data_IF_143586661621
#
_entry.id   IF_143586661621
#
_cell.length_a   1.000
_cell.length_b   1.000
_cell.length_c   1.000
_cell.angle_alpha   90.00
_cell.angle_beta   90.00
_cell.angle_gamma   90.00
#
_symmetry.space_group_name_H-M   'P 1'
#
loop_
_entity.id
_entity.type
_entity.pdbx_description
1 polymer ?
#
# COMPACT_ATOMS: atom_id res chain seq x y z
N UNK A 1 12.00 -7.91 2.66
CA UNK A 1 12.58 -6.55 2.40
C UNK A 1 12.85 -5.65 2.59
N UNK A 2 12.77 -4.70 4.01
CA UNK A 2 13.25 -3.84 4.57
C UNK A 2 15.00 -4.33 5.07
N UNK A 3 15.13 -5.22 5.66
CA UNK A 3 16.26 -5.89 5.84
C UNK A 3 17.23 -5.90 5.04
N UNK A 4 16.80 -6.55 3.71
CA UNK A 4 17.49 -6.78 2.45
C UNK A 4 18.24 -5.24 1.69
N UNK A 5 17.46 -4.64 1.69
CA UNK A 5 16.99 -3.33 1.34
C UNK A 5 18.58 -2.62 2.06
N UNK A 6 18.12 -2.42 3.56
CA UNK A 6 19.47 -2.07 4.50
C UNK A 6 20.80 -2.82 3.99
N UNK A 7 20.61 -4.29 4.16
CA UNK A 7 21.48 -4.75 4.04
C UNK A 7 22.76 -4.42 2.82
N UNK A 8 22.04 -4.23 1.66
CA UNK A 8 22.15 -3.55 0.60
C UNK A 8 23.04 -2.19 0.55
N UNK A 9 22.20 -1.49 1.30
CA UNK A 9 22.97 0.04 1.45
C UNK A 9 24.26 -0.19 2.42
N UNK A 10 24.36 -0.58 3.04
CA UNK A 10 25.40 -0.84 4.16
C UNK A 10 26.63 -1.04 3.82
N UNK A 11 26.26 -2.10 2.80
CA UNK A 11 27.27 -2.96 1.92
C UNK A 11 27.67 -2.07 1.17
N UNK A 12 27.09 -1.07 0.47
CA UNK A 12 27.42 0.18 -0.71
C UNK A 12 28.14 1.21 0.01
N UNK A 13 28.24 1.25 1.71
CA UNK A 13 27.93 2.31 2.13
C UNK A 13 29.95 1.96 2.71
N UNK A 14 30.49 0.60 2.44
CA UNK A 14 31.61 0.24 2.77
C UNK A 14 31.34 -0.48 4.33
N UNK A 15 29.88 -0.83 5.17
CA UNK A 15 29.50 -1.53 6.16
C UNK A 15 29.54 -2.71 6.00
N UNK A 16 30.00 -3.64 5.30
CA UNK A 16 30.15 -4.99 5.29
C UNK A 16 29.39 -6.10 6.75
N UNK A 17 30.48 -5.64 8.10
CA UNK A 17 30.18 -5.58 8.81
C UNK A 17 28.61 -6.01 9.18
N UNK A 18 28.06 -4.71 9.20
CA UNK A 18 26.80 -4.55 9.57
C UNK A 18 25.74 -4.82 8.86
N UNK A 19 26.53 -4.87 7.19
CA UNK A 19 25.46 -5.27 6.10
C UNK A 19 24.95 -6.90 6.74
N UNK A 20 26.43 -7.78 7.20
CA UNK A 20 26.40 -9.42 7.30
C UNK A 20 25.49 -9.40 8.67
N UNK A 21 25.63 -8.49 10.05
CA UNK A 21 24.64 -8.91 11.03
C UNK A 21 23.35 -8.50 10.96
N UNK A 22 22.69 -7.84 9.59
CA UNK A 22 21.34 -7.41 9.46
C UNK A 22 20.72 -8.50 8.50
N UNK A 23 21.54 -9.07 7.72
CA UNK A 23 21.53 -10.14 6.64
C UNK A 23 20.89 -11.61 7.72
N UNK A 24 21.76 -11.40 8.98
CA UNK A 24 21.59 -12.70 9.89
C UNK A 24 20.60 -12.30 10.49
N UNK A 25 20.00 -11.47 10.46
CA UNK A 25 18.41 -10.78 11.22
C UNK A 25 18.45 -10.47 12.88
N UNK A 26 19.78 -9.99 13.06
CA UNK A 26 20.46 -9.02 14.38
C UNK A 26 20.10 -7.75 14.76
N UNK A 27 19.69 -6.91 13.36
CA UNK A 27 19.97 -5.98 13.02
C UNK A 27 18.69 -5.09 13.11
N UNK A 28 17.50 -6.02 13.85
CA UNK A 28 16.43 -5.24 13.77
C UNK A 28 16.12 -3.51 14.39
N UNK A 29 16.58 -3.63 15.34
CA UNK A 29 16.82 -2.38 16.24
C UNK A 29 17.86 -1.60 15.45
N UNK A 30 18.49 -1.37 14.02
CA UNK A 30 19.07 -0.49 13.66
C UNK A 30 17.66 0.19 13.29
N UNK A 31 18.56 1.54 13.58
CA UNK A 31 17.41 3.03 12.56
C UNK A 31 16.78 2.81 11.46
N UNK A 32 18.16 2.24 10.87
CA UNK A 32 18.09 2.54 9.17
C UNK A 32 16.91 0.98 8.50
N UNK A 33 16.83 0.24 9.51
CA UNK A 33 15.93 -1.24 9.62
C UNK A 33 14.22 -0.98 9.58
N UNK A 34 14.57 -0.03 10.91
CA UNK A 34 12.90 0.51 11.90
C UNK A 34 12.57 1.49 10.66
N UNK A 35 13.53 2.36 9.90
CA UNK A 35 12.83 3.58 9.07
C UNK A 35 12.35 2.85 7.70
N UNK A 36 13.32 1.95 7.13
CA UNK A 36 13.03 0.79 6.13
C UNK A 36 11.79 0.51 6.27
N UNK A 37 11.74 0.14 7.19
CA UNK A 37 10.21 -0.92 7.93
C UNK A 37 8.67 -0.15 7.66
N UNK A 38 9.03 1.09 8.61
CA UNK A 38 7.98 1.94 8.46
C UNK A 38 7.86 2.72 6.80
N UNK A 39 8.80 2.98 6.26
CA UNK A 39 8.78 3.04 4.97
C UNK A 39 7.71 2.09 3.89
N UNK A 40 8.15 0.97 4.27
CA UNK A 40 7.44 -0.27 3.55
C UNK A 40 6.18 -0.04 3.75
N UNK A 41 5.53 0.06 5.38
CA UNK A 41 4.65 -0.21 5.81
C UNK A 41 3.93 0.70 5.24
N UNK A 42 3.77 2.18 4.89
CA UNK A 42 3.52 3.42 4.56
C UNK A 42 3.06 2.84 2.81
N UNK A 43 4.02 2.29 2.39
CA UNK A 43 4.09 2.18 0.95
C UNK A 43 2.49 1.08 0.84
N UNK A 44 2.68 -0.19 1.52
CA UNK A 44 1.82 -1.15 1.56
C UNK A 44 0.67 -0.88 2.04
N UNK A 45 0.17 0.72 2.70
CA UNK A 45 -1.09 1.10 3.58
C UNK A 45 -1.86 1.74 1.79
N UNK A 46 -0.71 2.45 1.11
CA UNK A 46 -0.67 3.38 -0.05
C UNK A 46 -1.31 2.09 -1.37
N UNK A 47 -1.01 1.11 -1.74
CA UNK A 47 -1.36 0.13 -2.42
C UNK A 47 -2.36 -0.59 -1.83
N UNK A 48 -2.53 -1.13 -0.64
CA UNK A 48 -3.84 -1.53 0.10
C UNK A 48 -4.95 -1.03 -0.51
N UNK A 49 -5.23 0.71 -0.44
CA UNK A 49 -6.01 1.28 -0.49
C UNK A 49 -6.49 1.88 -2.01
N UNK A 50 -5.48 1.46 -2.82
CA UNK A 50 -5.68 1.29 -4.48
C UNK A 50 -6.50 0.10 -4.89
N UNK A 51 -5.19 -0.95 -4.06
CA UNK A 51 -5.96 -2.54 -4.59
C UNK A 51 -7.71 -2.25 -4.15
N UNK A 52 -8.12 -2.45 -2.62
CA UNK A 52 -9.67 -2.05 -2.32
C UNK A 52 -10.39 -1.36 -3.41
N UNK A 53 -9.95 -0.08 -3.69
CA UNK A 53 -10.90 0.79 -4.84
C UNK A 53 -10.80 0.36 -6.15
N UNK A 54 -9.63 -0.55 -6.87
CA UNK A 54 -10.08 -1.29 -7.80
C UNK A 54 -10.39 -2.32 -7.74
N UNK A 55 -10.54 -3.33 -7.02
CA UNK A 55 -11.74 -4.41 -6.63
C UNK A 55 -13.10 -3.96 -6.67
N UNK A 56 -13.07 -3.14 -6.60
CA UNK A 56 -14.60 -2.27 -6.63
C UNK A 56 -14.80 -2.38 -8.02
N UNK A 57 -14.21 -1.48 -8.85
CA UNK A 57 -14.16 -1.54 -10.02
C UNK A 57 -14.31 -2.32 -10.79
N UNK A 58 -13.57 -3.57 -10.16
CA UNK A 58 -13.49 -5.03 -11.20
C UNK A 58 -14.86 -5.83 -11.02
N UNK A 59 -15.71 -5.68 -9.91
CA UNK A 59 -16.71 -5.91 -9.52
C UNK A 59 -17.88 -5.56 -11.09
N UNK A 60 -18.35 -6.83 -11.26
CA UNK A 60 -19.64 -6.22 -12.75
C UNK A 60 -21.05 -5.60 -11.98
N UNK A 61 -21.09 -6.24 -10.82
CA UNK A 61 -22.47 -5.31 -9.96
C UNK A 61 -22.20 -4.16 -9.56
N UNK A 62 -21.31 -3.59 -9.92
CA UNK A 62 -20.92 -1.86 -9.38
C UNK A 62 -21.18 -1.67 -10.95
N UNK A 63 -21.33 -2.01 -12.16
CA UNK A 63 -21.85 -1.52 -13.26
C UNK A 63 -22.79 -1.85 -13.32
N UNK A 64 -23.95 -2.50 -12.94
CA UNK A 64 -25.25 -2.85 -12.90
C UNK A 64 -26.05 -2.09 -13.28
N UNK A 65 -26.99 -1.32 -14.44
CA UNK A 65 -27.70 -0.94 -14.24
C UNK A 65 -29.14 -1.07 -13.73
N UNK A 66 -29.76 -2.66 -13.85
CA UNK A 66 -30.83 -3.26 -13.36
C UNK A 66 -31.05 -2.98 -11.86
N UNK A 67 -29.82 -2.82 -11.38
CA UNK A 67 -29.85 -3.01 -9.90
C UNK A 67 -30.83 -1.61 -9.49
N UNK A 68 -31.88 -1.62 -8.22
CA UNK A 68 -32.59 -0.17 -7.66
C UNK A 68 -32.08 0.78 -7.55
N UNK A 69 -32.05 1.89 -8.31
CA UNK A 69 -31.53 2.96 -8.36
C UNK A 69 -30.54 3.50 -9.34
N UNK A 70 -30.10 2.33 -10.12
CA UNK A 70 -28.79 2.47 -11.54
C UNK A 70 -27.74 2.16 -11.04
N UNK A 71 -27.15 2.16 -12.10
CA UNK A 71 -25.93 1.57 -11.55
C UNK A 71 -24.82 1.70 -10.45
N UNK A 72 -24.01 1.61 -9.52
CA UNK A 72 -23.53 2.80 -8.45
C UNK A 72 -22.10 3.06 -9.04
N UNK A 73 -21.69 3.17 -10.23
CA UNK A 73 -20.32 3.68 -11.14
C UNK A 73 -20.97 5.23 -11.63
N UNK A 74 -22.24 5.45 -11.52
CA UNK A 74 -23.37 6.21 -11.95
C UNK A 74 -23.35 7.35 -10.92
N UNK A 75 -23.45 6.80 -9.71
CA UNK A 75 -23.46 7.65 -8.67
C UNK A 75 -22.11 8.07 -7.98
N UNK A 76 -20.87 7.16 -8.28
CA UNK A 76 -19.45 7.10 -7.51
C UNK A 76 -19.12 8.39 -8.82
N UNK A 77 -18.79 8.77 -9.99
CA UNK A 77 -18.54 9.41 -10.82
C UNK A 77 -17.11 10.16 -10.15
N UNK A 78 -16.55 8.74 -10.41
CA UNK A 78 -14.84 8.59 -9.93
C UNK A 78 -14.72 9.74 -8.46
N UNK A 79 -15.84 9.54 -7.63
CA UNK A 79 -15.37 10.18 -5.99
C UNK A 79 -14.64 9.15 -5.12
N UNK A 80 -14.79 7.55 -5.65
CA UNK A 80 -13.86 6.56 -4.49
C UNK A 80 -12.49 6.47 -5.25
N UNK A 81 -12.56 7.20 -6.69
CA UNK A 81 -11.10 6.90 -7.16
C UNK A 81 -10.21 8.25 -6.56
N UNK A 82 -10.99 9.32 -6.58
CA UNK A 82 -10.55 10.79 -6.26
C UNK A 82 -10.01 10.55 -4.27
N UNK A 83 -10.82 9.67 -3.53
CA UNK A 83 -10.73 9.68 -2.18
C UNK A 83 -9.57 8.81 -2.07
N UNK A 84 -9.26 7.82 -2.55
CA UNK A 84 -8.10 6.96 -2.38
C UNK A 84 -6.68 7.61 -3.11
N UNK A 85 -6.74 8.29 -4.07
CA UNK A 85 -5.50 9.67 -4.18
C UNK A 85 -5.12 10.26 -3.22
N UNK A 86 -5.98 10.74 -2.64
CA UNK A 86 -6.16 11.47 -1.23
C UNK A 86 -5.88 11.34 -0.51
N UNK A 87 -5.35 9.52 -0.14
CA UNK A 87 -4.94 8.83 1.16
C UNK A 87 -6.12 8.61 2.01
N UNK A 88 -7.41 8.75 1.30
CA UNK A 88 -8.29 8.51 1.90
C UNK A 88 -8.74 7.07 1.69
N UNK A 89 -9.23 6.31 2.70
CA UNK A 89 -10.12 4.80 2.63
C UNK A 89 -11.63 5.15 0.72
N UNK A 90 -11.74 4.01 0.24
CA UNK A 90 -12.41 3.66 -0.06
C UNK A 90 -13.72 3.39 0.26
N UNK A 91 -14.51 5.10 -0.27
CA UNK A 91 -15.80 5.30 0.53
C UNK A 91 -16.85 5.08 -0.30
N UNK A 92 -18.36 4.10 0.48
CA UNK A 92 -18.93 3.73 -0.67
C UNK A 92 -19.95 4.37 0.23
N UNK A 93 -21.22 4.80 -0.76
CA UNK A 93 -22.81 5.06 -0.54
C UNK A 93 -23.30 4.53 -0.12
N UNK A 94 -22.92 2.90 0.39
CA UNK A 94 -23.73 1.54 0.62
C UNK A 94 -24.29 1.49 2.30
N UNK A 95 -24.69 2.43 2.75
CA UNK A 95 -24.75 2.59 4.31
C UNK A 95 -26.32 3.39 4.32
#
# INVERSE_FOLDING_TARGET
MARTFVADYLEAAGREDLSTLVRRGAGDDFAEVVIAGNLLSTHMQVLHRYEEALAQYADPGFWDEATPGGALALHDNGQMARNVLAGRPAFFHRD
#
